data_IF_098130112794
#
_entry.id   IF_098130112794
#
_cell.length_a   1.000
_cell.length_b   1.000
_cell.length_c   1.000
_cell.angle_alpha   90.00
_cell.angle_beta   90.00
_cell.angle_gamma   90.00
#
_symmetry.space_group_name_H-M   'P 1'
#
loop_
_entity.id
_entity.type
_entity.pdbx_description
1 polymer ?
#
# COMPACT_ATOMS: atom_id res chain seq x y z
N UNK A 1 -80.22 -5.25 40.09
CA UNK A 1 -79.76 -6.18 39.07
C UNK A 1 -78.66 -5.18 39.20
N UNK A 2 -77.57 -5.47 39.10
CA UNK A 2 -75.99 -5.03 38.96
C UNK A 2 -75.40 -4.96 37.98
N UNK A 3 -74.88 -4.70 36.54
CA UNK A 3 -74.41 -5.55 36.07
C UNK A 3 -72.35 -4.71 36.11
N UNK A 4 -71.40 -5.57 36.35
CA UNK A 4 -70.03 -5.69 36.63
C UNK A 4 -69.75 -5.76 34.89
N UNK A 5 -69.01 -4.58 34.29
CA UNK A 5 -68.29 -4.34 33.23
C UNK A 5 -67.01 -4.65 33.80
N UNK A 6 -66.31 -5.91 33.60
CA UNK A 6 -64.74 -5.73 33.78
C UNK A 6 -63.86 -5.51 32.27
N UNK A 7 -63.06 -4.44 32.80
CA UNK A 7 -62.40 -3.59 31.69
C UNK A 7 -61.19 -4.17 32.02
N UNK A 8 -60.32 -5.39 31.13
CA UNK A 8 -59.09 -5.88 30.80
C UNK A 8 -58.01 -5.23 30.25
N UNK A 9 -57.47 -4.58 30.78
CA UNK A 9 -56.17 -3.56 30.68
C UNK A 9 -55.04 -4.51 30.02
N UNK A 10 -55.00 -4.19 28.84
CA UNK A 10 -53.29 -4.85 28.02
C UNK A 10 -52.50 -4.26 27.99
N UNK A 11 -51.24 -4.49 29.09
CA UNK A 11 -50.07 -4.09 29.16
C UNK A 11 -49.24 -4.54 27.37
N UNK A 12 -48.85 -3.36 26.38
CA UNK A 12 -48.27 -3.76 25.38
C UNK A 12 -46.43 -3.88 26.19
N UNK A 13 -45.97 -5.20 26.39
CA UNK A 13 -44.68 -5.36 26.34
C UNK A 13 -44.17 -4.51 25.11
N UNK A 14 -43.36 -3.41 25.27
CA UNK A 14 -42.26 -3.05 24.23
C UNK A 14 -41.14 -3.95 23.91
N UNK A 15 -40.75 -4.59 23.53
CA UNK A 15 -39.30 -5.44 23.33
C UNK A 15 -38.14 -4.16 22.88
N UNK A 16 -37.79 -3.61 23.18
CA UNK A 16 -36.29 -3.36 23.28
C UNK A 16 -35.32 -4.48 22.00
N UNK A 17 -35.65 -4.36 21.02
CA UNK A 17 -34.62 -5.35 19.99
C UNK A 17 -33.19 -4.63 20.07
N UNK A 18 -31.96 -4.90 20.84
CA UNK A 18 -31.40 -4.74 20.62
C UNK A 18 -30.19 -5.34 19.92
N UNK A 19 -30.13 -4.61 18.45
CA UNK A 19 -29.56 -4.84 17.68
C UNK A 19 -27.93 -4.84 18.39
N UNK A 20 -27.63 -6.05 18.53
CA UNK A 20 -25.88 -5.89 18.87
C UNK A 20 -25.42 -5.62 17.50
N UNK A 21 -24.22 -4.76 17.47
CA UNK A 21 -23.01 -4.51 16.35
C UNK A 21 -22.45 -5.18 16.53
N UNK A 22 -22.58 -6.67 15.73
CA UNK A 22 -21.57 -7.36 15.90
C UNK A 22 -20.52 -6.53 15.00
N UNK A 23 -19.30 -6.23 15.67
CA UNK A 23 -17.97 -5.60 14.79
C UNK A 23 -17.50 -6.99 14.05
N UNK A 24 -17.06 -7.33 13.56
CA UNK A 24 -16.14 -8.19 12.47
C UNK A 24 -15.28 -8.84 13.10
N UNK A 25 -15.28 -10.13 13.32
CA UNK A 25 -14.53 -10.60 13.95
C UNK A 25 -12.71 -10.42 13.22
N UNK A 26 -11.39 -10.07 13.98
CA UNK A 26 -10.30 -9.49 13.00
C UNK A 26 -9.86 -10.55 11.56
N UNK A 27 -10.59 -12.13 11.93
CA UNK A 27 -10.31 -12.83 10.69
C UNK A 27 -11.52 -12.68 9.37
N UNK A 28 -12.63 -11.65 9.92
CA UNK A 28 -13.38 -11.37 8.76
C UNK A 28 -12.89 -9.78 7.87
N UNK A 29 -12.11 -9.41 9.20
CA UNK A 29 -11.14 -8.40 8.08
C UNK A 29 -9.76 -8.94 7.46
N UNK A 30 -9.38 -10.14 7.82
CA UNK A 30 -8.05 -10.43 7.02
C UNK A 30 -8.85 -11.21 5.40
N UNK A 31 -9.75 -11.65 5.75
CA UNK A 31 -10.58 -12.35 4.56
C UNK A 31 -11.33 -11.15 3.42
N UNK A 32 -11.38 -10.03 3.76
CA UNK A 32 -12.00 -8.63 3.49
C UNK A 32 -11.03 -8.17 1.80
N UNK A 33 -9.61 -8.38 2.42
CA UNK A 33 -8.76 -7.41 1.18
C UNK A 33 -8.77 -8.53 -0.07
N UNK A 34 -9.57 -8.37 -1.32
CA UNK A 34 -9.30 -8.61 -2.50
C UNK A 34 -8.81 -10.18 -2.89
N UNK A 35 -9.72 -11.59 -2.44
CA UNK A 35 -9.53 -12.86 -2.81
C UNK A 35 -9.65 -12.91 -3.80
N UNK A 36 -9.18 -13.08 -4.88
CA UNK A 36 -9.45 -14.10 -6.09
C UNK A 36 -8.94 -15.64 -6.11
N UNK A 37 -10.11 -16.47 -6.77
CA UNK A 37 -9.71 -18.20 -6.60
C UNK A 37 -8.91 -17.96 -8.13
N UNK A 38 -8.51 -17.04 -9.28
CA UNK A 38 -7.95 -17.06 -10.51
C UNK A 38 -6.26 -17.82 -10.17
N UNK A 39 -6.23 -18.19 -10.78
CA UNK A 39 -4.18 -18.87 -10.57
C UNK A 39 -3.83 -17.43 -11.34
N UNK A 40 -2.84 -17.31 -11.15
CA UNK A 40 -1.25 -16.55 -11.45
C UNK A 40 -0.26 -16.92 -11.87
N UNK A 41 0.37 -17.17 -13.00
CA UNK A 41 1.17 -17.50 -13.44
C UNK A 41 2.85 -16.65 -13.71
N UNK A 42 2.06 -15.44 -14.68
CA UNK A 42 2.93 -14.54 -14.51
C UNK A 42 2.91 -13.01 -13.85
N UNK A 43 3.69 -12.59 -13.17
CA UNK A 43 3.92 -11.12 -12.37
C UNK A 43 4.69 -10.25 -13.11
N UNK A 44 4.74 -8.95 -13.93
CA UNK A 44 5.64 -8.18 -14.17
C UNK A 44 5.62 -7.05 -12.86
N UNK A 45 6.56 -6.43 -12.49
CA UNK A 45 6.65 -5.17 -11.84
C UNK A 45 7.77 -3.94 -12.36
N UNK A 46 7.54 -3.16 -11.90
CA UNK A 46 8.16 -1.82 -12.21
C UNK A 46 7.72 -0.70 -11.65
N UNK A 47 8.81 0.27 -11.67
CA UNK A 47 8.35 1.73 -10.90
C UNK A 47 9.47 2.78 -11.77
N UNK A 48 9.31 4.21 -11.18
CA UNK A 48 10.09 5.16 -12.18
C UNK A 48 9.38 5.47 -13.72
N UNK A 49 8.34 5.92 -13.49
CA UNK A 49 7.37 5.49 -15.07
C UNK A 49 7.42 7.21 -15.07
N UNK A 50 8.85 7.60 -15.82
CA UNK A 50 9.07 8.77 -16.26
C UNK A 50 8.64 9.19 -18.00
N UNK A 51 7.97 9.47 -18.27
CA UNK A 51 7.40 9.66 -19.78
C UNK A 51 8.04 10.98 -20.76
N UNK A 52 9.20 11.65 -19.61
CA UNK A 52 10.35 12.46 -20.67
C UNK A 52 11.80 11.52 -20.63
N UNK A 53 11.49 10.39 -20.20
CA UNK A 53 12.76 9.82 -20.41
C UNK A 53 12.76 9.12 -21.52
N UNK A 54 11.47 8.35 -21.15
CA UNK A 54 10.87 7.35 -22.42
C UNK A 54 9.89 7.29 -22.27
N UNK A 55 9.45 7.99 -23.53
CA UNK A 55 7.95 7.93 -24.16
C UNK A 55 7.63 6.94 -24.77
N UNK A 56 8.12 6.23 -25.74
CA UNK A 56 7.61 4.76 -25.19
C UNK A 56 7.46 3.38 -24.32
N UNK A 57 8.04 3.70 -23.15
CA UNK A 57 7.70 3.48 -22.10
C UNK A 57 8.29 1.80 -22.31
N UNK A 58 7.90 0.90 -21.19
CA UNK A 58 8.70 -0.49 -21.13
C UNK A 58 7.45 -1.13 -21.63
N UNK A 59 6.30 -0.66 -21.96
CA UNK A 59 4.36 -0.83 -22.19
C UNK A 59 4.74 -2.14 -23.35
N UNK A 60 5.80 -2.01 -24.30
CA UNK A 60 6.02 -3.16 -25.73
C UNK A 60 6.29 -4.33 -24.99
N UNK A 61 7.49 -4.55 -24.02
CA UNK A 61 8.01 -5.33 -23.33
C UNK A 61 7.34 -5.94 -22.26
N UNK A 62 6.69 -5.36 -21.16
CA UNK A 62 5.73 -5.74 -20.44
C UNK A 62 4.57 -6.57 -21.20
N UNK A 63 3.75 -6.18 -22.44
CA UNK A 63 2.91 -6.31 -22.82
C UNK A 63 2.94 -7.96 -24.18
N UNK A 64 4.67 -8.01 -24.20
CA UNK A 64 5.12 -8.82 -24.64
C UNK A 64 4.65 -10.44 -23.84
N UNK A 65 5.12 -10.03 -22.44
CA UNK A 65 5.22 -11.16 -21.56
C UNK A 65 3.89 -11.48 -21.07
N UNK A 66 2.97 -10.90 -21.50
CA UNK A 66 1.46 -11.13 -20.93
C UNK A 66 1.16 -11.19 -19.80
N UNK A 67 1.53 -10.62 -18.57
CA UNK A 67 1.73 -10.87 -17.10
C UNK A 67 0.01 -10.82 -16.99
N UNK A 68 0.03 -11.70 -15.40
CA UNK A 68 -1.92 -11.89 -15.48
C UNK A 68 -1.69 -10.42 -14.12
N UNK A 69 -0.83 -10.28 -13.43
CA UNK A 69 -0.39 -9.30 -12.67
C UNK A 69 0.65 -8.30 -13.11
N UNK A 70 0.22 -6.85 -12.94
CA UNK A 70 1.40 -6.01 -12.95
C UNK A 70 1.60 -4.88 -11.66
N UNK A 71 2.51 -4.64 -11.45
CA UNK A 71 2.64 -4.20 -9.93
C UNK A 71 3.24 -2.86 -10.02
N UNK A 72 2.90 -1.43 -10.11
CA UNK A 72 3.79 -0.23 -9.61
C UNK A 72 4.06 -0.13 -8.33
N UNK A 73 5.32 -0.10 -8.49
CA UNK A 73 5.74 -0.04 -7.02
C UNK A 73 6.36 1.21 -6.77
N UNK A 74 5.86 2.32 -7.28
CA UNK A 74 6.15 4.09 -6.88
C UNK A 74 6.67 4.89 -8.08
N UNK A 75 6.61 5.67 -8.41
CA UNK A 75 7.00 6.97 -9.16
C UNK A 75 6.22 6.55 -10.35
N UNK A 76 4.93 6.08 -10.26
CA UNK A 76 4.04 6.38 -11.25
C UNK A 76 3.63 7.11 -12.12
N UNK A 77 3.62 8.36 -11.48
CA UNK A 77 4.30 9.37 -12.01
C UNK A 77 4.82 10.67 -11.36
N UNK A 78 5.53 11.96 -11.87
CA UNK A 78 6.28 12.61 -11.04
C UNK A 78 4.83 13.88 -10.96
N UNK A 79 4.31 13.74 -9.45
CA UNK A 79 3.30 14.83 -9.30
C UNK A 79 4.31 16.09 -9.28
N UNK A 80 5.26 15.95 -7.70
CA UNK A 80 5.78 17.28 -7.50
C UNK A 80 4.69 18.66 -6.85
N UNK A 81 3.85 18.58 -6.00
CA UNK A 81 3.07 19.56 -6.07
C UNK A 81 2.44 19.09 -4.76
N UNK A 82 1.75 20.25 -4.33
CA UNK A 82 0.92 20.29 -3.32
C UNK A 82 -0.49 20.83 -4.47
N UNK A 83 -0.82 21.02 -5.10
CA UNK A 83 -2.19 21.50 -6.27
C UNK A 83 -2.40 20.52 -6.80
N UNK A 84 -3.50 19.38 -5.88
CA UNK A 84 -4.54 18.38 -6.15
C UNK A 84 -4.93 18.50 -7.56
N UNK A 85 -4.86 19.53 -7.97
CA UNK A 85 -5.79 19.80 -9.30
C UNK A 85 -4.38 19.80 -10.19
N UNK A 86 -3.37 19.39 -10.06
CA UNK A 86 -2.38 19.51 -10.98
C UNK A 86 -1.80 17.90 -10.72
N UNK A 87 -1.91 17.53 -9.23
CA UNK A 87 -1.79 15.96 -9.27
C UNK A 87 -2.47 15.14 -10.08
N UNK A 88 -3.74 15.53 -9.91
CA UNK A 88 -4.66 15.07 -10.66
C UNK A 88 -5.11 14.91 -11.96
N UNK A 89 -4.28 16.15 -12.43
CA UNK A 89 -4.34 16.02 -14.36
C UNK A 89 -3.04 15.15 -14.89
N UNK A 90 -1.99 14.86 -13.86
CA UNK A 90 -0.65 13.97 -14.19
C UNK A 90 -1.32 12.77 -14.32
N UNK A 91 -2.42 12.48 -13.50
CA UNK A 91 -2.69 11.06 -13.26
C UNK A 91 -3.42 10.11 -14.61
N UNK A 92 -4.63 11.54 -14.56
CA UNK A 92 -5.04 11.96 -16.36
C UNK A 92 -4.60 11.45 -17.39
N UNK A 93 -3.34 12.51 -17.25
CA UNK A 93 -2.28 12.42 -18.30
C UNK A 93 -1.80 11.18 -18.05
N UNK A 94 -1.45 10.60 -17.58
CA UNK A 94 -0.88 9.11 -17.28
C UNK A 94 -1.94 8.21 -17.70
N UNK A 95 -3.02 7.88 -17.48
CA UNK A 95 -4.15 7.09 -17.72
C UNK A 95 -4.60 6.92 -19.27
N UNK A 96 -4.48 8.21 -19.61
CA UNK A 96 -5.12 8.32 -21.14
C UNK A 96 -3.93 7.78 -22.25
N UNK A 97 -2.62 7.01 -21.74
CA UNK A 97 -1.43 6.49 -22.19
C UNK A 97 -1.86 5.52 -23.06
N UNK A 98 -1.93 4.70 -24.16
CA UNK A 98 -2.45 3.83 -25.00
C UNK A 98 -1.83 2.49 -24.24
N UNK A 99 -0.31 2.55 -23.90
CA UNK A 99 0.26 1.63 -23.21
C UNK A 99 0.06 1.11 -21.86
N UNK A 100 -0.18 1.79 -20.98
CA UNK A 100 -1.12 1.95 -20.33
C UNK A 100 -2.42 1.21 -20.05
N UNK A 101 -3.30 1.79 -20.51
CA UNK A 101 -5.21 1.60 -20.70
C UNK A 101 -5.01 -0.12 -21.71
N UNK A 102 -4.08 0.09 -22.08
CA UNK A 102 -3.54 -1.81 -23.15
C UNK A 102 -3.18 -2.92 -21.55
N UNK A 103 -2.88 -2.25 -20.84
CA UNK A 103 -1.81 -3.50 -19.85
C UNK A 103 -2.92 -3.54 -18.76
N UNK A 104 -3.94 -2.10 -18.34
CA UNK A 104 -5.00 -2.29 -17.50
C UNK A 104 -6.31 -3.09 -18.52
N UNK A 105 -6.78 -3.06 -19.65
CA UNK A 105 -7.30 -4.20 -19.99
C UNK A 105 -6.77 -5.55 -19.98
N UNK A 106 -5.81 -5.82 -19.86
CA UNK A 106 -5.02 -7.33 -20.02
C UNK A 106 -4.65 -8.20 -18.96
N UNK A 107 -4.47 -7.04 -17.85
CA UNK A 107 -3.70 -7.36 -16.94
C UNK A 107 -4.19 -6.80 -15.36
N UNK A 108 -4.20 -7.95 -13.96
CA UNK A 108 -4.82 -6.75 -13.15
C UNK A 108 -3.90 -6.04 -12.74
N UNK A 109 -3.92 -4.64 -12.11
CA UNK A 109 -3.04 -3.69 -12.08
C UNK A 109 -2.95 -3.77 -10.55
N UNK A 110 -1.98 -3.91 -10.16
CA UNK A 110 -1.73 -3.44 -8.58
C UNK A 110 -0.86 -2.02 -8.28
N UNK A 111 -0.89 -1.45 -7.24
CA UNK A 111 -0.24 0.02 -7.46
C UNK A 111 0.24 0.21 -5.92
N UNK A 112 1.55 0.35 -5.82
CA UNK A 112 1.98 1.06 -4.19
C UNK A 112 2.45 2.66 -4.81
N UNK A 113 2.58 3.44 -4.61
CA UNK A 113 3.46 5.32 -4.46
C UNK A 113 4.93 5.32 -4.02
N UNK A 114 5.47 6.16 -4.67
CA UNK A 114 6.85 6.46 -3.77
C UNK A 114 6.58 8.06 -3.74
N UNK A 115 7.51 9.35 -3.37
CA UNK A 115 7.70 10.19 -3.03
C UNK A 115 6.68 11.24 -4.32
N UNK A 116 7.73 11.26 -5.33
CA UNK A 116 6.95 11.90 -6.74
C UNK A 116 5.59 11.50 -7.14
N UNK A 117 4.42 10.83 -6.77
CA UNK A 117 3.10 10.42 -6.70
C UNK A 117 2.66 10.53 -5.49
N UNK A 118 3.37 10.82 -4.27
CA UNK A 118 2.91 10.71 -2.93
C UNK A 118 2.41 11.87 -3.49
N UNK A 119 3.40 13.55 -3.70
CA UNK A 119 3.44 14.61 -3.78
C UNK A 119 4.75 15.36 -3.83
N UNK A 120 5.19 15.03 -3.48
CA UNK A 120 6.76 15.78 -2.92
C UNK A 120 8.00 15.23 -3.15
N UNK A 121 9.26 15.19 -3.66
CA UNK A 121 10.31 14.41 -3.54
C UNK A 121 10.84 14.29 -2.02
N UNK A 122 11.12 13.17 -1.93
CA UNK A 122 11.05 12.49 -0.28
C UNK A 122 10.19 13.00 0.67
N UNK A 123 8.81 13.27 0.24
CA UNK A 123 7.74 13.67 1.33
C UNK A 123 7.53 11.96 2.20
N UNK A 124 6.82 12.82 3.20
CA UNK A 124 6.64 11.63 4.53
C UNK A 124 5.51 12.11 5.20
N UNK A 125 5.17 12.34 6.69
CA UNK A 125 4.09 11.96 7.35
C UNK A 125 4.50 13.85 7.13
N UNK A 126 5.00 14.34 6.98
CA UNK A 126 4.90 15.98 7.23
C UNK A 126 3.77 16.22 6.00
N UNK A 127 4.30 15.56 4.74
CA UNK A 127 3.22 16.11 3.73
C UNK A 127 2.15 16.94 3.88
N UNK A 128 1.59 17.97 3.59
CA UNK A 128 0.36 18.37 4.46
C UNK A 128 -0.97 17.81 3.29
N UNK A 129 -1.04 17.39 2.25
CA UNK A 129 -1.98 17.27 1.35
C UNK A 129 -1.85 15.88 1.22
N UNK A 130 -1.12 14.44 2.65
CA UNK A 130 -1.38 13.03 2.05
C UNK A 130 -2.43 12.63 2.08
N UNK A 131 -3.34 13.30 2.51
CA UNK A 131 -5.18 12.75 2.31
C UNK A 131 -5.71 13.02 1.25
N UNK A 132 -5.53 14.06 0.97
CA UNK A 132 -5.83 14.35 -0.94
C UNK A 132 -5.18 13.51 -1.68
N UNK A 133 -3.99 13.55 -1.67
CA UNK A 133 -3.17 12.43 -2.29
C UNK A 133 -3.72 10.97 -2.22
N UNK A 134 -3.82 10.63 -1.23
CA UNK A 134 -4.44 9.16 -1.38
C UNK A 134 -5.62 8.89 -2.24
N UNK A 135 -6.63 10.02 -1.80
CA UNK A 135 -7.59 10.03 -2.54
C UNK A 135 -7.70 10.10 -3.99
N UNK A 136 -7.08 10.69 -4.36
CA UNK A 136 -6.48 10.83 -5.85
C UNK A 136 -5.80 9.39 -6.45
N UNK A 137 -4.90 9.14 -5.67
CA UNK A 137 -5.02 7.76 -5.77
C UNK A 137 -5.46 6.41 -6.00
N UNK A 138 -6.39 6.40 -4.63
CA UNK A 138 -7.07 5.40 -5.03
C UNK A 138 -8.29 5.73 -5.91
N UNK A 139 -8.43 6.97 -6.48
CA UNK A 139 -9.80 6.97 -7.31
C UNK A 139 -8.57 6.80 -8.84
N UNK A 140 -7.54 6.86 -9.24
CA UNK A 140 -6.98 7.08 -10.25
C UNK A 140 -6.99 5.14 -10.29
N UNK A 141 -6.33 4.19 -9.38
CA UNK A 141 -6.14 2.90 -9.36
C UNK A 141 -7.78 1.84 -9.29
N UNK A 142 -8.76 2.64 -8.92
CA UNK A 142 -10.42 2.29 -9.69
C UNK A 142 -10.80 1.56 -8.25
N UNK A 143 -10.03 2.37 -6.76
CA UNK A 143 -10.12 1.54 -5.73
C UNK A 143 -11.91 1.42 -4.98
N UNK A 144 -12.82 0.48 -4.85
CA UNK A 144 -14.08 0.98 -4.51
C UNK A 144 -14.64 1.96 -3.29
N UNK A 145 -15.31 2.48 -3.89
CA UNK A 145 -15.93 3.51 -2.98
C UNK A 145 -16.33 3.21 -1.30
N UNK A 146 -16.64 1.92 -1.33
CA UNK A 146 -16.73 1.03 0.28
C UNK A 146 -15.65 0.47 0.53
N UNK A 147 -14.50 0.22 -0.22
CA UNK A 147 -13.31 -0.03 0.65
C UNK A 147 -12.91 0.46 1.69
N UNK A 148 -12.40 -0.72 2.63
CA UNK A 148 -11.84 0.16 4.00
C UNK A 148 -10.42 0.59 3.89
N UNK A 149 -9.67 0.94 2.70
CA UNK A 149 -8.29 1.55 2.23
C UNK A 149 -8.74 3.05 2.34
N UNK A 150 -9.86 3.37 1.83
CA UNK A 150 -10.35 4.80 1.88
C UNK A 150 -10.93 5.14 3.26
N UNK A 151 -10.81 4.48 4.02
CA UNK A 151 -11.09 4.63 5.63
C UNK A 151 -10.35 4.32 6.42
N UNK A 152 -8.79 4.39 5.78
CA UNK A 152 -8.32 4.10 6.63
C UNK A 152 -6.92 5.37 6.52
N UNK A 153 -5.98 5.73 6.59
CA UNK A 153 -4.90 6.16 6.68
C UNK A 153 -3.56 4.95 6.08
N UNK A 154 -3.17 6.03 4.50
CA UNK A 154 -2.46 4.95 3.49
C UNK A 154 -2.76 4.10 2.85
N UNK A 155 -2.28 3.78 1.39
CA UNK A 155 -2.43 2.82 0.77
C UNK A 155 -2.30 1.44 0.75
N UNK A 156 -1.40 1.32 2.31
CA UNK A 156 -0.90 -0.22 1.69
C UNK A 156 -2.32 -1.18 1.66
N UNK A 157 -2.15 -2.40 0.74
CA UNK A 157 -3.06 -3.51 0.91
C UNK A 157 -2.23 -5.14 0.53
N UNK A 158 -2.85 -5.80 0.76
CA UNK A 158 -3.02 -6.84 0.30
C UNK A 158 -3.69 -7.63 -0.58
N UNK A 159 -3.64 -8.87 -1.51
CA UNK A 159 -3.76 -9.68 -2.46
C UNK A 159 -4.00 -11.14 -2.74
N UNK A 160 -4.67 -12.21 -2.77
CA UNK A 160 -4.09 -12.92 -2.53
C UNK A 160 -4.85 -13.62 -3.88
N UNK A 161 -4.24 -14.38 -4.46
CA UNK A 161 -4.73 -15.19 -5.68
C UNK A 161 -4.51 -16.83 -5.67
N UNK A 162 -5.54 -17.70 -6.30
CA UNK A 162 -5.36 -18.76 -6.43
C UNK A 162 -5.92 -19.52 -4.61
N UNK A 163 -6.01 -20.89 -5.13
CA UNK A 163 -6.77 -21.96 -4.26
C UNK A 163 -5.61 -22.77 -3.05
N UNK A 164 -6.04 -23.64 -2.54
CA UNK A 164 -5.18 -23.79 -1.23
C UNK A 164 -4.39 -24.80 -2.11
N UNK A 165 -3.05 -24.73 -1.98
CA UNK A 165 -1.85 -25.33 -2.44
C UNK A 165 -1.35 -24.75 -3.50
N UNK A 166 -1.84 -23.74 -4.11
CA UNK A 166 -1.50 -22.70 -5.26
C UNK A 166 -1.59 -21.11 -5.18
N UNK A 167 -1.69 -20.98 -3.69
CA UNK A 167 -1.79 -19.47 -3.07
C UNK A 167 -0.88 -18.38 -3.13
N UNK A 168 -0.93 -17.53 -3.87
CA UNK A 168 0.15 -16.05 -4.33
C UNK A 168 -0.80 -15.16 -2.88
N UNK A 169 0.28 -14.61 -2.07
CA UNK A 169 -0.40 -13.35 -2.08
C UNK A 169 0.75 -12.24 -1.95
N UNK A 170 0.62 -11.08 -2.54
CA UNK A 170 1.14 -9.85 -2.37
C UNK A 170 0.49 -8.78 -1.56
N UNK A 171 1.73 -8.07 -1.22
CA UNK A 171 1.65 -7.08 0.37
C UNK A 171 1.75 -5.95 -0.79
N UNK A 172 1.47 -5.19 -0.76
CA UNK A 172 1.93 -3.93 -1.28
C UNK A 172 2.16 -2.69 0.49
N UNK A 173 3.36 -1.97 0.34
CA UNK A 173 3.60 -1.45 1.49
C UNK A 173 3.56 -0.05 1.03
N UNK A 174 2.93 0.86 2.29
CA UNK A 174 3.18 2.59 1.97
C UNK A 174 3.94 2.95 3.06
N UNK A 175 5.36 3.21 1.89
CA UNK A 175 6.58 3.68 2.55
C UNK A 175 6.48 5.12 2.89
N UNK A 176 5.40 6.10 2.57
CA UNK A 176 5.25 7.35 2.19
C UNK A 176 4.53 8.22 3.38
N UNK A 177 3.35 7.52 3.28
CA UNK A 177 1.89 8.09 4.70
C UNK A 177 2.63 8.28 5.96
N UNK A 178 3.22 7.22 6.53
CA UNK A 178 3.45 7.45 7.65
C UNK A 178 5.37 7.73 8.13
N UNK A 179 5.56 7.77 7.23
CA UNK A 179 7.44 7.94 7.23
C UNK A 179 7.47 8.71 7.80
N UNK A 180 8.36 9.20 9.02
CA UNK A 180 9.15 9.86 9.56
C UNK A 180 10.54 10.55 9.03
N UNK A 181 10.87 12.09 9.12
CA UNK A 181 12.01 12.66 8.30
C UNK A 181 13.30 11.78 8.83
N UNK A 182 13.52 11.37 7.86
CA UNK A 182 15.12 10.55 7.72
C UNK A 182 16.55 11.39 7.88
N UNK A 183 17.45 11.21 9.00
CA UNK A 183 18.55 12.54 9.52
C UNK A 183 19.30 12.15 7.76
N UNK A 184 19.54 13.27 8.16
CA UNK A 184 20.72 13.90 7.04
C UNK A 184 21.88 14.13 7.19
N UNK A 185 22.95 13.33 7.07
CA UNK A 185 24.40 13.49 7.02
C UNK A 185 25.04 14.93 6.64
N UNK A 186 25.62 15.58 7.44
CA UNK A 186 26.51 16.37 7.32
C UNK A 186 27.81 17.00 6.33
N UNK A 187 27.82 17.16 5.57
CA UNK A 187 29.70 16.89 5.08
C UNK A 187 29.93 18.84 5.07
N UNK A 188 31.07 18.50 5.44
CA UNK A 188 32.03 20.37 4.97
C UNK A 188 32.19 19.79 3.57
N UNK A 189 32.24 21.04 2.70
CA UNK A 189 32.62 21.55 1.85
C UNK A 189 34.07 20.52 1.28
N UNK A 190 33.72 19.20 0.49
CA UNK A 190 34.48 18.63 -0.03
C UNK A 190 34.89 17.67 0.49
N UNK A 191 34.45 17.21 1.81
CA UNK A 191 34.40 15.93 2.72
C UNK A 191 33.34 15.07 2.48
N UNK A 192 32.82 15.09 1.72
CA UNK A 192 31.56 14.28 1.37
C UNK A 192 32.24 12.86 0.52
N UNK A 193 32.28 11.76 0.86
CA UNK A 193 32.37 10.63 0.14
C UNK A 193 32.16 10.58 -1.47
N UNK A 194 33.08 10.21 -2.19
CA UNK A 194 32.78 9.93 -3.82
C UNK A 194 31.58 9.39 -4.14
N UNK A 195 31.22 7.90 -3.09
CA UNK A 195 30.81 6.91 -3.50
C UNK A 195 29.15 7.38 -2.71
N UNK A 196 29.32 8.07 -2.03
CA UNK A 196 28.37 8.61 -1.26
C UNK A 196 27.31 9.77 -2.52
N UNK A 197 26.09 9.10 -2.74
CA UNK A 197 25.32 9.97 -3.84
C UNK A 197 24.23 10.88 -2.90
N UNK A 198 23.03 10.57 -2.17
CA UNK A 198 22.37 10.98 -1.57
C UNK A 198 23.24 11.86 -0.14
N UNK A 199 22.14 12.23 0.30
CA UNK A 199 22.84 12.94 2.31
C UNK A 199 21.90 11.88 3.67
N UNK A 200 20.89 10.94 3.10
CA UNK A 200 20.50 10.33 4.38
C UNK A 200 21.87 9.13 4.94
N UNK A 201 21.22 9.03 6.74
CA UNK A 201 21.86 8.02 7.27
C UNK A 201 21.18 7.03 8.15
N UNK A 202 21.54 6.25 8.55
CA UNK A 202 20.86 4.99 9.57
C UNK A 202 20.65 6.13 10.82
N UNK A 203 19.58 6.22 11.26
CA UNK A 203 19.16 6.95 12.81
C UNK A 203 19.51 6.04 14.03
N UNK A 204 19.62 5.98 14.83
CA UNK A 204 19.62 5.51 15.98
C UNK A 204 18.50 5.63 17.44
N UNK A 205 17.91 6.32 16.01
CA UNK A 205 16.12 6.84 17.26
C UNK A 205 15.33 5.73 17.21
N UNK A 206 15.07 5.03 17.84
CA UNK A 206 14.44 3.91 17.49
C UNK A 206 12.43 4.37 17.73
N UNK A 207 12.53 5.71 17.49
CA UNK A 207 10.79 6.10 17.24
C UNK A 207 10.57 6.87 16.60
N UNK A 208 11.67 6.78 15.51
CA UNK A 208 11.27 7.06 13.82
C UNK A 208 10.78 5.83 13.35
N UNK A 209 9.81 6.11 12.47
CA UNK A 209 9.01 4.97 11.94
C UNK A 209 9.12 5.43 10.28
N UNK A 210 8.70 4.16 9.60
CA UNK A 210 9.05 4.17 7.62
C UNK A 210 7.19 3.84 7.86
N UNK A 211 6.67 2.97 8.28
CA UNK A 211 5.06 2.19 8.21
C UNK A 211 4.27 2.65 9.39
N UNK A 212 4.74 3.01 10.61
CA UNK A 212 3.52 3.76 11.47
C UNK A 212 3.36 2.21 12.41
N UNK A 213 2.68 2.76 13.39
CA UNK A 213 2.11 1.46 13.99
C UNK A 213 0.95 0.97 13.55
N UNK A 214 -0.14 1.70 12.58
CA UNK A 214 -1.20 0.84 12.53
C UNK A 214 -0.78 -0.03 10.97
N UNK A 215 0.00 0.58 10.13
CA UNK A 215 0.22 -0.49 9.04
C UNK A 215 1.30 -1.38 9.61
N UNK A 216 1.96 -1.42 10.64
CA UNK A 216 2.98 -2.37 11.07
C UNK A 216 1.99 -3.79 11.96
N UNK A 217 0.79 -3.25 12.52
CA UNK A 217 -0.29 -3.98 13.09
C UNK A 217 -1.25 -4.62 12.06
N UNK A 218 -1.01 -3.95 10.75
CA UNK A 218 -2.12 -4.54 9.62
C UNK A 218 -1.01 -5.57 8.75
N UNK A 219 0.44 -5.35 9.04
CA UNK A 219 1.32 -6.02 8.26
C UNK A 219 1.61 -7.58 9.14
N UNK A 220 1.49 -7.29 10.52
CA UNK A 220 1.69 -8.44 11.73
C UNK A 220 0.20 -9.63 10.78
N UNK A 221 -0.32 -9.11 10.60
CA UNK A 221 -1.70 -9.92 10.56
C UNK A 221 -2.10 -10.47 9.48
N UNK A 222 -1.44 -9.59 8.59
CA UNK A 222 -1.30 -10.38 6.57
C UNK A 222 -0.09 -11.11 6.59
N UNK A 223 0.66 -11.53 7.68
CA UNK A 223 1.95 -12.77 7.89
C UNK A 223 2.13 -13.61 8.17
N UNK A 224 0.07 -13.49 8.90
CA UNK A 224 -0.37 -14.84 9.34
C UNK A 224 -1.09 -15.54 8.48
N UNK A 225 -1.39 -15.14 7.90
CA UNK A 225 -2.50 -15.55 6.20
C UNK A 225 -1.66 -16.50 5.56
N UNK A 226 -2.05 -17.74 5.16
CA UNK A 226 -1.30 -18.67 4.89
C UNK A 226 -0.94 -18.72 3.72
N UNK A 227 0.21 -18.94 2.34
CA UNK A 227 0.66 -18.85 1.55
C UNK A 227 1.46 -19.26 0.90
N UNK A 228 1.34 -20.03 -0.21
CA UNK A 228 2.12 -20.87 -0.85
C UNK A 228 3.85 -19.82 -0.93
N UNK A 229 3.02 -19.04 -1.88
CA UNK A 229 3.99 -17.80 -2.44
C UNK A 229 3.57 -16.64 -1.74
N UNK A 230 4.70 -15.53 -1.29
CA UNK A 230 4.12 -14.29 -1.10
C UNK A 230 5.14 -12.74 -1.54
N UNK A 231 4.56 -12.15 -1.92
CA UNK A 231 5.63 -11.10 -2.54
C UNK A 231 5.63 -10.15 -1.51
N UNK A 232 6.53 -9.15 -1.02
CA UNK A 232 6.48 -8.15 -0.08
C UNK A 232 6.72 -7.01 -1.34
N UNK A 233 6.34 -6.07 -1.92
CA UNK A 233 6.47 -5.07 -2.84
C UNK A 233 6.23 -3.44 -2.01
N UNK A 234 7.93 -3.04 -1.86
CA UNK A 234 8.12 -1.69 -1.16
C UNK A 234 8.21 -0.99 -2.48
N UNK A 235 8.41 0.69 -2.06
CA UNK A 235 8.96 1.44 -2.93
C UNK A 235 10.41 1.70 -2.83
N UNK A 236 10.87 2.06 -1.28
CA UNK A 236 11.96 2.36 -1.52
C UNK A 236 13.02 0.71 -0.84
N UNK A 237 14.01 0.73 -1.59
CA UNK A 237 14.92 -0.54 -1.62
C UNK A 237 15.14 -1.04 -0.29
N UNK A 238 14.66 -2.29 -0.12
CA UNK A 238 14.62 -2.88 1.29
C UNK A 238 15.76 -3.50 1.60
N UNK A 239 16.70 -3.64 1.29
CA UNK A 239 18.42 -4.52 1.26
C UNK A 239 19.36 -3.56 0.96
N UNK A 240 19.40 -2.72 0.54
CA UNK A 240 20.55 -1.97 0.31
C UNK A 240 20.36 -0.51 1.83
N UNK A 241 21.94 -0.47 2.25
CA UNK A 241 21.68 0.19 3.24
C UNK A 241 23.26 1.80 3.10
N UNK A 242 23.70 1.82 1.71
CA UNK A 242 24.51 2.84 1.37
C UNK A 242 24.05 3.88 0.53
N UNK A 243 25.13 4.25 0.49
CA UNK A 243 25.04 5.68 -0.69
C UNK A 243 24.11 6.62 -0.25
N UNK A 244 23.58 6.91 0.60
CA UNK A 244 22.82 8.08 1.70
C UNK A 244 21.79 8.26 0.89
N UNK A 245 21.17 7.39 0.08
CA UNK A 245 19.61 7.73 -0.47
C UNK A 245 18.54 7.09 0.61
N UNK A 246 17.26 7.59 0.19
CA UNK A 246 16.29 6.75 0.91
C UNK A 246 16.31 5.31 0.80
N UNK A 247 16.01 4.42 1.75
CA UNK A 247 16.11 3.09 1.76
C UNK A 247 15.40 2.41 3.24
N UNK A 248 15.77 1.29 3.92
CA UNK A 248 14.79 0.92 4.84
C UNK A 248 15.91 0.71 5.75
N UNK A 249 17.30 0.57 5.55
CA UNK A 249 18.53 0.84 6.33
C UNK A 249 18.66 1.76 7.07
N UNK A 250 18.38 3.00 6.59
CA UNK A 250 17.88 4.39 7.15
C UNK A 250 16.99 4.30 8.73
N UNK A 251 16.39 3.43 8.52
CA UNK A 251 15.70 3.25 9.94
C UNK A 251 16.08 1.45 10.42
N UNK A 252 17.14 0.97 11.00
CA UNK A 252 17.64 0.07 10.93
C UNK A 252 16.88 -1.27 11.87
N UNK A 253 16.19 -0.36 12.86
CA UNK A 253 15.49 -1.55 13.65
C UNK A 253 14.11 -2.13 13.48
N UNK A 254 13.43 -0.81 11.93
CA UNK A 254 12.31 -1.64 11.31
C UNK A 254 12.45 -2.07 10.47
N UNK A 255 13.63 -2.29 9.65
CA UNK A 255 14.39 -3.05 8.62
C UNK A 255 14.12 -4.55 9.60
N UNK A 256 14.95 -4.45 10.55
CA UNK A 256 15.29 -5.65 11.38
C UNK A 256 14.04 -6.37 11.69
N UNK A 257 13.15 -5.68 12.41
CA UNK A 257 11.60 -5.78 12.80
C UNK A 257 10.80 -6.83 11.25
N UNK A 258 11.00 -5.85 10.34
CA UNK A 258 10.44 -6.62 9.20
C UNK A 258 11.10 -8.12 8.78
N UNK A 259 12.61 -8.31 8.70
CA UNK A 259 13.39 -9.54 8.29
C UNK A 259 12.69 -10.58 9.59
N UNK A 260 12.88 -10.16 10.67
CA UNK A 260 11.79 -11.07 11.53
C UNK A 260 10.75 -11.61 11.48
N UNK A 261 9.88 -10.46 11.38
CA UNK A 261 8.38 -11.12 10.92
C UNK A 261 8.46 -11.78 9.22
N UNK A 262 9.10 -11.62 8.58
CA UNK A 262 9.29 -12.40 7.10
C UNK A 262 9.67 -14.00 7.64
N UNK A 263 10.96 -14.09 8.67
CA UNK A 263 11.72 -15.17 8.68
C UNK A 263 10.07 -16.23 9.37
N UNK A 264 9.29 -15.55 10.18
CA UNK A 264 8.55 -16.04 11.32
C UNK A 264 6.85 -16.18 10.40
N UNK A 265 6.97 -15.56 9.19
CA UNK A 265 5.84 -15.33 8.41
C UNK A 265 5.01 -16.44 8.21
N UNK A 266 3.60 -16.98 7.97
CA UNK A 266 3.51 -18.54 7.49
C UNK A 266 3.04 -18.46 5.87
N UNK A 267 4.04 -18.31 5.40
CA UNK A 267 4.11 -18.64 4.11
C UNK A 267 5.44 -19.60 3.48
N UNK A 268 4.83 -20.29 2.73
CA UNK A 268 6.50 -21.49 2.18
C UNK A 268 7.87 -20.89 1.62
N UNK A 269 7.48 -19.66 0.44
CA UNK A 269 8.50 -18.70 0.48
C UNK A 269 8.28 -17.20 0.18
N UNK A 270 8.88 -16.53 0.09
CA UNK A 270 8.43 -15.00 0.32
C UNK A 270 9.72 -14.51 -0.62
N UNK A 271 9.28 -13.39 -1.39
CA UNK A 271 9.96 -12.53 -2.43
C UNK A 271 9.78 -11.18 -1.75
N UNK A 272 10.72 -10.83 -2.27
CA UNK A 272 11.01 -9.22 -1.99
C UNK A 272 11.27 -8.10 -3.00
N UNK A 273 10.61 -7.04 -3.81
CA UNK A 273 10.71 -6.58 -4.97
C UNK A 273 10.05 -5.16 -4.66
#
# INVERSE_FOLDING_TARGET
>A
MMNYILRMTVLGLCGLALTACVSPSSADLIRSENHSDGSIARIAFGACNNPRKDPVGMYPAILGEQPDVFIFLGDNIYGDTQDMKVLQAKYAKFGAGAGYQKLQATSQVLATWDDHDFGTNDGGNNYPMRKESEQIFLDFFKEPQDSIRRQRPGIYSAHTFGTAGETCQIILLDTRYFRDELPMARYKKGEKPKDIVGWYQPTQDTSLTLLGDAQWQWLEQQLQVPADFRIIASSIQMLSVDKGMENWGNVPHEQQRLFRLLKESNAKQTMVI
#
